data_IF_902562253449
#
_entry.id   IF_902562253449
#
_cell.length_a   1.000
_cell.length_b   1.000
_cell.length_c   1.000
_cell.angle_alpha   90.00
_cell.angle_beta   90.00
_cell.angle_gamma   90.00
#
_symmetry.space_group_name_H-M   'P 1'
#
loop_
_entity.id
_entity.type
_entity.pdbx_description
1 polymer ?
#
# COMPACT_ATOMS: atom_id res chain seq x y z
N UNK A 1 -1.21 -8.97 11.96
CA UNK A 1 -0.65 -8.79 10.80
C UNK A 1 -0.29 -7.43 10.83
N UNK A 2 -1.72 -6.99 10.96
CA UNK A 2 -1.99 -5.24 10.75
C UNK A 2 -1.02 -4.29 11.76
N UNK A 3 -0.86 -4.92 12.88
CA UNK A 3 -0.94 -4.18 14.16
C UNK A 3 0.01 -3.26 13.78
N UNK A 4 1.51 -3.13 13.43
CA UNK A 4 2.10 -2.30 13.16
C UNK A 4 1.23 -0.96 12.17
N UNK A 5 0.87 -1.16 10.97
CA UNK A 5 0.32 -0.16 10.70
C UNK A 5 -0.85 0.18 11.07
N UNK A 6 -1.54 -0.31 12.34
CA UNK A 6 -3.19 0.24 12.64
C UNK A 6 -2.46 1.07 13.58
N UNK A 7 -1.72 0.80 14.49
CA UNK A 7 -0.47 2.12 15.70
C UNK A 7 -0.49 3.48 14.52
N UNK A 8 0.34 2.97 13.53
CA UNK A 8 1.06 4.31 12.86
C UNK A 8 -0.35 5.30 12.34
N UNK A 9 -1.65 4.57 11.10
CA UNK A 9 -2.35 5.22 10.75
C UNK A 9 -3.51 6.05 12.36
N UNK A 10 -3.82 5.34 13.13
CA UNK A 10 -4.34 5.85 14.54
C UNK A 10 -3.71 6.98 15.12
N UNK A 11 -2.37 7.12 15.00
CA UNK A 11 -1.44 8.24 15.81
C UNK A 11 -2.10 9.18 14.80
N UNK A 12 -1.64 8.88 13.48
CA UNK A 12 -1.71 10.26 11.83
C UNK A 12 -2.75 10.63 12.32
N UNK A 13 -4.22 9.86 11.96
CA UNK A 13 -5.43 10.69 11.89
C UNK A 13 -5.02 11.29 13.73
N UNK A 14 -5.34 10.78 14.80
CA UNK A 14 -5.23 11.77 16.24
C UNK A 14 -4.24 12.68 16.33
N UNK A 15 -3.29 12.97 15.64
CA UNK A 15 -2.47 14.08 15.61
C UNK A 15 -2.84 14.96 14.12
N UNK A 16 -3.84 14.62 13.42
CA UNK A 16 -4.27 15.47 11.98
C UNK A 16 -2.96 15.78 11.07
N UNK A 17 -2.53 14.53 11.19
CA UNK A 17 -1.71 14.91 9.51
C UNK A 17 -2.17 14.81 8.31
N UNK A 18 -1.77 15.38 7.25
CA UNK A 18 -2.73 15.11 5.81
C UNK A 18 -2.19 14.05 5.16
N UNK A 19 -1.29 13.60 5.40
CA UNK A 19 -0.75 12.23 4.54
C UNK A 19 0.17 11.54 5.27
N UNK A 20 0.38 10.02 4.78
CA UNK A 20 0.98 9.00 5.04
C UNK A 20 0.95 8.32 3.89
N UNK A 21 2.55 8.06 3.57
CA UNK A 21 3.17 7.33 2.40
C UNK A 21 3.94 5.72 3.10
N UNK A 22 3.28 4.42 2.50
CA UNK A 22 3.62 3.47 2.69
C UNK A 22 3.71 2.61 1.44
N UNK A 23 5.44 2.72 1.34
CA UNK A 23 6.44 1.57 0.24
C UNK A 23 6.78 -0.07 0.71
N UNK A 24 6.23 -0.80 -0.25
CA UNK A 24 6.64 -1.96 -0.42
C UNK A 24 7.69 -2.63 -1.64
N UNK A 25 9.10 -3.00 -1.33
CA UNK A 25 10.09 -3.58 -2.61
C UNK A 25 9.89 -4.99 -1.96
N UNK A 26 10.15 -5.42 -3.53
CA UNK A 26 10.87 -6.91 -3.46
C UNK A 26 11.73 -6.53 -5.20
N UNK A 27 12.48 -7.43 -4.88
CA UNK A 27 13.45 -7.94 -6.43
C UNK A 27 12.97 -7.30 -7.81
N UNK A 28 11.81 -7.54 -8.08
CA UNK A 28 11.34 -7.61 -9.39
C UNK A 28 10.17 -6.66 -9.20
N UNK A 29 9.88 -6.25 -8.34
CA UNK A 29 8.59 -5.37 -8.03
C UNK A 29 7.03 -5.42 -8.82
N UNK A 30 6.85 -7.09 -8.67
CA UNK A 30 5.98 -7.56 -9.87
C UNK A 30 5.05 -8.45 -8.79
N UNK A 31 5.55 -9.06 -8.17
CA UNK A 31 4.49 -9.90 -7.18
C UNK A 31 4.68 -10.07 -5.70
N UNK A 32 5.69 -10.12 -4.90
CA UNK A 32 5.30 -9.38 -3.35
C UNK A 32 5.31 -8.31 -2.84
N UNK A 33 5.94 -7.35 -3.54
CA UNK A 33 5.15 -5.85 -3.05
C UNK A 33 4.16 -5.40 -3.44
N UNK A 34 3.82 -6.11 -4.64
CA UNK A 34 2.63 -5.84 -5.44
C UNK A 34 1.03 -6.22 -4.42
N UNK A 35 1.06 -7.87 -4.46
CA UNK A 35 0.51 -8.30 -2.90
C UNK A 35 0.56 -7.29 -1.72
N UNK A 36 1.77 -7.07 -1.38
CA UNK A 36 1.70 -6.49 -0.08
C UNK A 36 0.88 -4.91 -0.12
N UNK A 37 1.05 -4.00 -1.05
CA UNK A 37 0.89 -3.10 -1.32
C UNK A 37 -1.56 -2.98 -1.35
N UNK A 38 -1.53 -4.09 -2.66
CA UNK A 38 -2.88 -4.09 -2.47
C UNK A 38 -3.54 -4.44 -1.39
N UNK A 39 -3.29 -5.21 -0.07
CA UNK A 39 -3.74 -5.78 0.92
C UNK A 39 -3.75 -4.76 1.77
N UNK A 40 -2.69 -4.06 1.89
CA UNK A 40 -2.71 -3.05 2.82
C UNK A 40 -3.59 -2.04 2.39
N UNK A 41 -3.34 -1.44 0.71
CA UNK A 41 -5.01 -0.46 0.06
C UNK A 41 -5.74 -1.22 0.88
N UNK A 42 -6.38 -2.58 0.58
CA UNK A 42 -7.84 -3.15 0.84
C UNK A 42 -7.75 -2.69 2.54
N UNK A 43 -7.27 -3.03 3.28
CA UNK A 43 -6.83 -2.93 5.01
C UNK A 43 -7.59 -1.66 4.96
N UNK A 44 -6.58 -0.61 4.21
CA UNK A 44 -6.93 0.93 5.14
C UNK A 44 -8.13 1.39 4.79
N UNK A 45 -8.73 0.80 3.20
CA UNK A 45 -10.07 1.49 2.98
C UNK A 45 -11.36 0.92 3.91
N UNK A 46 -11.33 -0.42 4.22
CA UNK A 46 -11.92 -0.94 4.78
C UNK A 46 -12.30 -0.69 6.41
N UNK A 47 -11.34 -0.28 7.11
CA UNK A 47 -11.09 -0.69 8.28
C UNK A 47 -11.30 1.35 8.57
N UNK A 48 -10.50 2.01 8.23
CA UNK A 48 -10.17 3.11 8.67
C UNK A 48 -10.92 4.20 7.68
N UNK A 49 -11.61 4.01 6.18
CA UNK A 49 -12.29 4.50 5.40
C UNK A 49 -11.75 5.94 4.78
N UNK A 50 -10.06 5.67 4.91
CA UNK A 50 -9.65 6.62 4.58
C UNK A 50 -9.29 6.70 3.27
N UNK A 51 -9.07 8.02 1.97
CA UNK A 51 -8.40 8.06 0.70
C UNK A 51 -7.16 7.64 0.69
N UNK A 52 -7.19 6.04 -0.31
CA UNK A 52 -5.66 5.39 -0.54
C UNK A 52 -5.69 5.50 -2.31
N UNK A 53 -4.42 6.53 -2.43
CA UNK A 53 -3.79 6.06 -3.44
C UNK A 53 -2.53 4.78 -3.88
N UNK A 54 -3.15 4.11 -4.58
CA UNK A 54 -2.05 2.85 -4.07
C UNK A 54 -1.34 3.22 -6.34
N UNK A 55 -0.30 3.01 -6.24
CA UNK A 55 0.35 3.20 -7.25
C UNK A 55 1.32 1.70 -7.50
N UNK A 56 1.76 1.22 -8.24
CA UNK A 56 2.66 0.20 -8.63
C UNK A 56 4.21 1.05 -9.15
N UNK A 57 4.98 1.12 -8.63
CA UNK A 57 6.17 1.90 -9.57
C UNK A 57 6.99 1.42 -10.90
N UNK A 58 6.93 -0.32 -10.58
CA UNK A 58 7.70 -1.00 -11.65
C UNK A 58 6.59 -2.01 -12.56
N UNK A 59 5.67 -1.17 -12.96
CA UNK A 59 4.39 -1.68 -14.22
C UNK A 59 4.88 -1.64 -15.52
N UNK A 60 6.20 -0.93 -15.76
CA UNK A 60 7.46 -1.03 -17.21
C UNK A 60 7.82 -1.51 -17.38
N UNK A 61 8.21 -2.82 -16.29
CA UNK A 61 8.98 -3.98 -16.55
C UNK A 61 8.26 -5.09 -15.84
N UNK A 62 7.06 -4.95 -16.10
CA UNK A 62 5.95 -6.09 -15.73
C UNK A 62 6.02 -7.32 -17.15
N UNK A 63 6.36 -8.21 -17.31
CA UNK A 63 6.03 -9.13 -18.38
C UNK A 63 4.34 -8.75 -18.94
N UNK A 64 4.25 -8.44 -19.89
CA UNK A 64 3.41 -7.65 -20.75
C UNK A 64 2.82 -9.52 -21.35
N UNK A 65 1.56 -9.93 -21.43
CA UNK A 65 1.49 -11.39 -22.41
C UNK A 65 1.65 -10.82 -23.55
N UNK A 66 2.52 -11.97 -24.39
CA UNK A 66 2.67 -11.72 -25.88
C UNK A 66 1.22 -11.87 -26.84
N UNK A 67 1.34 -10.58 -27.47
CA UNK A 67 0.12 -10.69 -28.00
C UNK A 67 -0.62 -12.00 -28.75
#
# INVERSE_FOLDING_TARGET
AWDLLDITVEDYIKRGFGNLMINFGCIGGQHRSVYAAEQTARHLRNKFKVNVQLTHTNTANWLKAKP
#
